data_IF_021420041522
#
_entry.id   IF_021420041522
#
_cell.length_a   1.000
_cell.length_b   1.000
_cell.length_c   1.000
_cell.angle_alpha   90.00
_cell.angle_beta   90.00
_cell.angle_gamma   90.00
#
_symmetry.space_group_name_H-M   'P 1'
#
loop_
_entity.id
_entity.type
_entity.pdbx_description
1 polymer ?
#
# COMPACT_ATOMS: atom_id res chain seq x y z
N UNK A 1 -13.36 -15.65 8.00
CA UNK A 1 -12.10 -15.98 8.51
C UNK A 1 -11.46 -17.27 7.30
N UNK A 2 -10.46 -16.45 7.41
CA UNK A 2 -9.19 -16.88 5.54
C UNK A 2 -8.77 -17.84 6.48
N UNK A 3 -8.28 -18.74 5.95
CA UNK A 3 -7.31 -19.68 6.53
C UNK A 3 -5.64 -19.25 5.90
N UNK A 4 -5.43 -19.36 7.11
CA UNK A 4 -3.49 -19.25 6.80
C UNK A 4 -3.02 -19.37 5.60
N UNK A 5 -3.24 -20.85 4.80
CA UNK A 5 -2.69 -21.07 3.54
C UNK A 5 -3.37 -19.70 2.05
N UNK A 6 -4.21 -19.54 2.23
CA UNK A 6 -5.06 -18.72 1.62
C UNK A 6 -4.89 -17.28 1.45
N UNK A 7 -4.26 -16.85 2.53
CA UNK A 7 -3.95 -15.68 3.46
C UNK A 7 -2.66 -15.14 2.65
N UNK A 8 -1.57 -16.22 3.22
CA UNK A 8 -0.02 -16.42 2.38
C UNK A 8 0.11 -16.05 0.97
N UNK A 9 -0.75 -16.79 0.03
CA UNK A 9 -0.78 -16.80 -1.00
C UNK A 9 -1.20 -15.00 -1.56
N UNK A 10 -2.46 -14.90 -0.92
CA UNK A 10 -3.18 -13.66 -1.54
C UNK A 10 -2.06 -12.76 -1.41
N UNK A 11 -1.41 -12.50 0.68
CA UNK A 11 -0.48 -11.54 0.44
C UNK A 11 0.69 -11.34 -0.03
N UNK A 12 0.88 -12.29 -0.55
CA UNK A 12 2.62 -12.74 -1.31
C UNK A 12 1.79 -11.82 -2.69
N UNK A 13 0.78 -12.47 -2.93
CA UNK A 13 0.27 -11.49 -4.44
C UNK A 13 0.34 -10.08 -4.87
N UNK A 14 -0.56 -9.68 -3.50
CA UNK A 14 -0.36 -8.14 -3.18
C UNK A 14 0.53 -7.25 -3.45
N UNK A 15 1.25 -7.79 -2.27
CA UNK A 15 2.63 -7.45 -2.16
C UNK A 15 3.50 -7.24 -3.48
N UNK A 16 3.68 -8.01 -4.30
CA UNK A 16 4.47 -8.26 -5.55
C UNK A 16 3.76 -6.94 -6.53
N UNK A 17 2.06 -6.72 -6.43
CA UNK A 17 1.59 -6.20 -6.92
C UNK A 17 1.63 -4.69 -6.26
N UNK A 18 1.82 -4.65 -5.25
CA UNK A 18 1.75 -3.20 -4.53
C UNK A 18 3.13 -2.62 -5.15
N UNK A 19 4.46 -3.34 -4.71
CA UNK A 19 5.63 -2.85 -5.30
C UNK A 19 5.43 -2.55 -6.51
N UNK A 20 5.18 -2.97 -7.23
CA UNK A 20 4.99 -2.73 -8.64
C UNK A 20 4.66 -1.03 -9.01
N UNK A 21 3.53 -1.34 -8.69
CA UNK A 21 2.58 -0.03 -8.25
C UNK A 21 2.78 1.32 -7.51
N UNK A 22 3.91 1.23 -6.84
CA UNK A 22 4.70 1.60 -6.21
C UNK A 22 5.92 2.55 -6.87
N UNK A 23 6.87 1.59 -7.66
CA UNK A 23 7.84 2.01 -8.41
C UNK A 23 7.06 2.75 -9.54
N UNK A 24 6.15 2.63 -10.01
CA UNK A 24 5.63 3.28 -11.15
C UNK A 24 5.01 4.67 -11.12
N UNK A 25 4.34 4.52 -9.28
CA UNK A 25 3.90 6.10 -9.08
C UNK A 25 5.36 6.63 -8.85
N UNK A 26 6.56 6.00 -8.32
CA UNK A 26 7.73 6.91 -7.87
C UNK A 26 8.00 7.88 -9.31
N UNK A 27 8.45 7.10 -10.22
CA UNK A 27 8.95 7.52 -11.43
C UNK A 27 7.65 8.28 -12.23
N UNK A 28 6.20 8.41 -11.41
CA UNK A 28 5.14 9.26 -12.37
C UNK A 28 5.49 11.00 -11.39
N UNK A 29 5.72 10.46 -9.94
CA UNK A 29 5.89 11.46 -8.91
C UNK A 29 7.42 12.69 -9.38
N UNK A 30 8.17 11.89 -9.23
CA UNK A 30 9.74 12.35 -9.88
C UNK A 30 9.69 13.12 -11.43
N UNK A 31 8.87 12.51 -12.65
CA UNK A 31 8.50 13.23 -13.51
C UNK A 31 7.71 14.57 -13.75
N UNK A 32 6.56 14.38 -12.22
CA UNK A 32 5.53 15.69 -12.07
C UNK A 32 6.01 16.58 -11.49
N UNK A 33 7.48 16.16 -10.33
CA UNK A 33 8.08 17.62 -9.59
C UNK A 33 8.76 18.57 -11.05
N UNK A 34 9.06 18.28 -11.92
CA UNK A 34 9.83 18.79 -13.11
C UNK A 34 9.11 19.18 -14.56
N UNK A 35 7.83 18.62 -14.36
CA UNK A 35 7.13 19.00 -15.47
C UNK A 35 6.45 20.41 -15.34
N UNK A 36 6.34 20.96 -16.63
CA UNK A 36 4.73 21.90 -16.42
C UNK A 36 3.72 21.78 -16.07
N UNK A 37 3.28 22.71 -15.29
CA UNK A 37 1.59 22.82 -14.67
C UNK A 37 0.61 21.78 -15.40
N UNK A 38 0.45 22.66 -16.81
CA UNK A 38 -0.20 21.73 -17.59
C UNK A 38 -0.28 20.49 -17.75
N UNK A 39 0.92 19.69 -17.23
CA UNK A 39 0.69 17.83 -17.90
C UNK A 39 -0.09 17.24 -17.09
N UNK A 40 -1.82 17.08 -17.54
CA UNK A 40 -2.35 16.48 -17.22
C UNK A 40 -2.62 15.12 -17.19
N UNK A 41 -1.90 14.75 -18.23
CA UNK A 41 -1.83 13.45 -18.70
C UNK A 41 -0.35 12.36 -17.52
N UNK A 42 0.78 13.36 -16.82
CA UNK A 42 1.35 12.81 -15.77
C UNK A 42 0.30 12.56 -14.94
N UNK A 43 -0.47 14.01 -14.50
CA UNK A 43 -1.36 13.93 -13.35
C UNK A 43 -2.23 12.46 -13.42
N UNK A 44 -2.85 12.07 -14.60
CA UNK A 44 -3.64 11.22 -14.87
C UNK A 44 -3.09 10.19 -13.90
N UNK A 45 -1.84 9.79 -14.29
CA UNK A 45 -0.98 8.40 -14.16
C UNK A 45 -0.61 8.52 -12.95
N UNK A 46 -0.93 9.54 -12.31
CA UNK A 46 -0.36 9.62 -10.93
C UNK A 46 -1.60 9.38 -9.85
N UNK A 47 -2.63 9.46 -10.34
CA UNK A 47 -4.35 9.62 -9.98
C UNK A 47 -4.07 7.78 -10.37
N UNK A 48 -4.07 7.34 -11.29
CA UNK A 48 -4.46 6.15 -11.66
C UNK A 48 -3.71 4.95 -10.95
N UNK A 49 -2.30 5.44 -10.39
CA UNK A 49 -1.35 4.26 -9.21
C UNK A 49 -2.27 4.34 -7.98
N UNK A 50 -2.40 5.77 -7.59
CA UNK A 50 -3.60 5.82 -6.24
C UNK A 50 -4.21 5.24 -6.11
N UNK A 51 -4.96 5.32 -7.24
CA UNK A 51 -6.70 4.19 -7.49
C UNK A 51 -6.28 2.57 -6.92
N UNK A 52 -5.07 2.09 -7.95
CA UNK A 52 -4.70 0.95 -7.78
C UNK A 52 -4.31 0.74 -6.01
N UNK A 53 -3.26 1.63 -6.13
CA UNK A 53 -2.90 1.11 -4.50
C UNK A 53 -3.94 1.11 -2.83
N UNK A 54 -5.31 2.00 -3.66
CA UNK A 54 -6.17 1.69 -2.64
C UNK A 54 -7.01 0.86 -2.57
N UNK A 55 -7.26 0.10 -3.68
CA UNK A 55 -7.73 -1.06 -3.74
C UNK A 55 -7.24 -2.32 -3.22
N UNK A 56 -5.63 -2.20 -3.85
CA UNK A 56 -4.99 -3.31 -2.98
C UNK A 56 -4.99 -3.27 -1.62
N UNK A 57 -4.75 -1.75 -0.84
CA UNK A 57 -5.16 -1.74 1.04
C UNK A 57 -6.57 -2.14 0.99
N UNK A 58 -7.66 -1.89 0.10
CA UNK A 58 -8.98 -2.28 0.62
C UNK A 58 -9.35 -3.81 0.48
N UNK A 59 -8.73 -4.42 -0.04
CA UNK A 59 -8.36 -6.24 -0.14
C UNK A 59 -7.72 -6.21 0.97
N UNK A 60 -6.68 -6.05 1.17
CA UNK A 60 -5.64 -6.11 2.44
C UNK A 60 -6.41 -6.16 3.58
N UNK A 61 -6.89 -4.92 4.43
CA UNK A 61 -7.70 -4.83 5.08
C UNK A 61 -8.95 -5.13 5.27
N UNK A 62 -9.51 -5.85 4.18
CA UNK A 62 -10.41 -6.83 4.18
C UNK A 62 -10.23 -8.29 4.96
N UNK A 63 -9.15 -8.75 4.02
CA UNK A 63 -8.69 -10.02 4.33
C UNK A 63 -8.21 -9.79 6.09
N UNK A 64 -7.50 -8.91 5.79
CA UNK A 64 -7.01 -9.00 7.81
C UNK A 64 -7.87 -8.78 8.53
N UNK A 65 -8.88 -8.28 8.23
CA UNK A 65 -10.38 -7.84 9.33
C UNK A 65 -11.44 -9.06 9.59
N UNK A 66 -11.52 -9.45 8.62
CA UNK A 66 -12.19 -10.61 8.43
C UNK A 66 -11.80 -12.05 9.52
N UNK A 67 -10.16 -11.71 10.17
CA UNK A 67 -9.63 -12.93 11.08
C UNK A 67 -9.14 -13.53 10.39
N UNK A 68 -7.83 -14.25 10.20
CA UNK A 68 -7.29 -15.00 9.77
C UNK A 68 -6.86 -16.33 11.00
N UNK A 69 -7.11 -17.69 10.67
CA UNK A 69 -6.92 -18.61 11.36
C UNK A 69 -5.55 -19.31 10.73
N UNK A 70 -4.70 -19.33 11.83
CA UNK A 70 -3.78 -20.45 11.82
C UNK A 70 -3.26 -21.63 12.02
N UNK A 71 -4.47 -21.96 12.23
CA UNK A 71 -4.85 -23.47 12.89
C UNK A 71 -4.76 -24.58 12.07
N UNK A 72 -4.65 -24.30 10.97
CA UNK A 72 -4.24 -25.78 9.90
C UNK A 72 -2.98 -24.93 9.36
N UNK A 73 -2.02 -23.67 9.52
CA UNK A 73 -1.34 -23.27 8.50
C UNK A 73 0.41 -23.77 9.17
N UNK A 74 1.22 -24.70 8.06
CA UNK A 74 2.54 -25.08 8.88
C UNK A 74 3.41 -23.85 9.48
N UNK A 75 4.27 -24.64 9.79
CA UNK A 75 5.23 -23.49 10.47
C UNK A 75 5.84 -22.60 9.43
N UNK A 76 6.26 -23.10 8.20
CA UNK A 76 6.60 -22.72 7.15
C UNK A 76 5.88 -21.22 6.42
N UNK A 77 4.40 -21.49 6.95
CA UNK A 77 3.40 -20.90 6.10
C UNK A 77 3.25 -19.43 6.94
N UNK A 78 3.28 -19.82 8.20
CA UNK A 78 3.26 -18.61 9.23
C UNK A 78 4.39 -18.21 9.27
N UNK A 79 5.75 -18.43 9.09
CA UNK A 79 6.73 -17.19 9.06
C UNK A 79 6.89 -16.91 7.57
N UNK A 80 6.19 -17.72 6.59
CA UNK A 80 6.35 -16.88 5.24
C UNK A 80 5.55 -15.79 5.63
N UNK A 81 4.51 -15.50 6.28
CA UNK A 81 3.31 -14.66 6.42
C UNK A 81 3.82 -13.53 7.32
N UNK A 82 5.03 -13.50 7.97
CA UNK A 82 5.39 -12.68 9.21
C UNK A 82 6.40 -12.05 8.47
N UNK A 83 7.29 -12.68 7.63
CA UNK A 83 8.60 -12.21 6.36
C UNK A 83 7.73 -10.94 5.50
N UNK A 84 6.94 -11.48 4.79
CA UNK A 84 5.90 -10.62 4.06
C UNK A 84 5.51 -9.42 4.29
N UNK A 85 4.59 -9.83 5.67
CA UNK A 85 4.45 -8.65 6.75
C UNK A 85 5.20 -7.47 6.91
N UNK A 86 6.55 -7.77 7.35
CA UNK A 86 7.39 -7.44 7.81
C UNK A 86 7.93 -6.07 6.36
N UNK A 87 8.07 -7.02 5.22
CA UNK A 87 8.71 -6.61 4.62
C UNK A 87 7.18 -5.43 3.63
N UNK A 88 6.52 -5.54 4.15
CA UNK A 88 5.26 -4.71 3.32
C UNK A 88 5.40 -3.50 4.60
N UNK A 89 5.29 -3.69 5.84
CA UNK A 89 5.69 -2.68 6.56
C UNK A 89 6.73 -2.01 6.49
N UNK A 90 8.12 -2.49 6.67
CA UNK A 90 9.17 -1.43 6.32
C UNK A 90 9.59 -0.78 4.97
N UNK A 91 9.19 -1.69 3.81
CA UNK A 91 9.19 -1.49 2.12
C UNK A 91 8.03 -0.79 1.90
N UNK A 92 6.71 -1.36 1.82
CA UNK A 92 5.94 -1.27 0.82
C UNK A 92 4.97 -0.30 1.38
N UNK A 93 4.61 -0.11 2.79
CA UNK A 93 3.77 0.89 3.18
C UNK A 93 4.19 2.38 3.56
N UNK A 94 5.88 1.90 3.82
CA UNK A 94 6.65 3.51 4.05
C UNK A 94 7.44 3.73 2.93
N UNK A 95 7.41 3.30 1.97
CA UNK A 95 7.42 4.22 0.63
C UNK A 95 6.10 4.75 0.20
N UNK A 96 5.23 3.89 -0.06
CA UNK A 96 3.74 4.00 -0.36
C UNK A 96 3.42 5.96 0.59
N UNK A 97 3.70 5.77 1.72
CA UNK A 97 3.72 6.58 2.49
C UNK A 97 4.36 8.05 2.28
N UNK A 98 5.54 8.25 1.75
CA UNK A 98 7.15 8.85 1.89
C UNK A 98 5.76 9.60 -0.11
N UNK A 99 6.12 9.00 -1.02
CA UNK A 99 5.30 9.23 -2.34
C UNK A 99 4.10 10.11 -1.96
N UNK A 100 3.09 9.46 -1.20
CA UNK A 100 1.33 10.48 -0.71
C UNK A 100 1.85 11.59 -0.25
N UNK A 101 3.04 12.07 0.90
CA UNK A 101 3.16 13.52 1.07
C UNK A 101 3.87 13.84 0.04
N UNK A 102 4.59 13.47 -0.44
CA UNK A 102 5.35 14.11 -2.11
C UNK A 102 4.23 14.46 -2.56
N UNK A 103 3.38 13.65 -3.23
CA UNK A 103 2.23 14.10 -4.35
C UNK A 103 1.00 15.13 -2.95
N UNK A 104 1.17 15.11 -1.86
CA UNK A 104 0.07 16.14 -0.98
C UNK A 104 0.72 17.70 -1.29
N UNK A 105 2.19 17.53 -0.96
CA UNK A 105 2.87 18.56 -1.45
C UNK A 105 2.83 19.39 -2.87
N UNK A 106 2.72 18.38 -3.94
CA UNK A 106 2.48 18.96 -5.49
C UNK A 106 1.62 19.23 -5.72
N UNK A 107 0.30 18.74 -4.66
CA UNK A 107 -0.85 19.19 -5.31
C UNK A 107 -1.51 20.72 -5.69
N UNK A 108 -0.91 21.48 -4.77
CA UNK A 108 -0.94 22.98 -4.80
C UNK A 108 -0.70 23.60 -6.04
N UNK A 109 0.39 22.59 -6.67
CA UNK A 109 0.67 23.18 -8.19
C UNK A 109 -0.14 22.17 -9.10
N UNK A 110 -1.18 21.13 -8.88
CA UNK A 110 -1.29 20.94 -10.29
C UNK A 110 -3.02 20.59 -9.86
N UNK A 111 -3.86 21.55 -10.75
CA UNK A 111 -5.13 21.22 -10.83
C UNK A 111 -6.17 20.18 -10.56
N UNK A 112 -5.51 19.14 -11.15
CA UNK A 112 -6.39 17.74 -11.06
C UNK A 112 -5.71 17.26 -9.66
N UNK A 113 -4.76 16.81 -9.19
CA UNK A 113 -3.98 16.41 -8.02
C UNK A 113 -5.40 17.20 -6.79
N UNK A 114 -4.93 18.49 -7.60
CA UNK A 114 -5.65 19.28 -6.09
C UNK A 114 -7.24 18.92 -5.47
N UNK A 115 -8.36 18.37 -6.69
CA UNK A 115 -9.24 17.87 -6.64
C UNK A 115 -9.23 16.85 -5.73
N UNK A 116 -7.99 15.70 -5.71
CA UNK A 116 -7.92 14.41 -4.76
C UNK A 116 -7.58 14.94 -3.48
N UNK A 117 -7.13 15.87 -2.94
CA UNK A 117 -6.77 16.49 -1.98
C UNK A 117 -7.41 15.50 -0.66
N UNK A 118 -8.72 15.35 -0.26
CA UNK A 118 -9.64 14.91 0.77
C UNK A 118 -9.14 13.12 0.60
N UNK A 119 -9.05 12.97 -0.68
CA UNK A 119 -8.80 10.89 -0.81
C UNK A 119 -7.12 10.24 -0.21
N UNK A 120 -6.21 11.45 -0.76
CA UNK A 120 -5.00 11.08 0.18
C UNK A 120 -4.73 11.31 1.20
N UNK A 121 -5.45 12.38 2.06
CA UNK A 121 -5.30 12.10 3.60
C UNK A 121 -6.11 10.90 4.28
N UNK A 122 -7.68 10.51 3.45
CA UNK A 122 -8.14 8.90 3.28
C UNK A 122 -6.69 7.91 3.52
N UNK A 123 -6.08 7.91 2.20
CA UNK A 123 -5.42 6.79 1.92
C UNK A 123 -4.03 7.30 2.92
N UNK A 124 -3.38 8.29 3.26
CA UNK A 124 -2.74 7.95 4.37
C UNK A 124 -2.92 7.29 5.84
N UNK A 125 -4.51 7.51 6.61
CA UNK A 125 -4.78 6.90 7.61
C UNK A 125 -5.23 5.58 7.19
N UNK A 126 -5.73 5.23 6.10
CA UNK A 126 -5.37 3.39 5.68
C UNK A 126 -4.32 3.29 5.64
N UNK A 127 -3.36 3.50 5.40
CA UNK A 127 -2.16 3.03 5.58
C UNK A 127 -1.18 3.20 6.99
N UNK A 128 -1.74 4.17 7.35
CA UNK A 128 -1.25 4.06 9.03
C UNK A 128 -2.10 2.54 9.91
N UNK A 129 -3.22 2.59 9.95
CA UNK A 129 -4.03 1.41 10.10
C UNK A 129 -3.77 -0.04 9.16
N UNK A 130 -3.38 -0.06 8.03
CA UNK A 130 -3.16 -1.06 7.44
C UNK A 130 -1.29 -1.79 8.14
N UNK A 131 -0.50 -0.85 8.48
CA UNK A 131 0.92 -0.71 9.48
C UNK A 131 0.43 -1.52 10.60
N UNK A 132 -0.51 -1.05 11.21
CA UNK A 132 -0.50 -1.42 12.61
C UNK A 132 -0.91 -2.86 12.53
N UNK A 133 -2.56 -3.38 11.33
CA UNK A 133 -2.58 -4.83 11.67
C UNK A 133 -1.22 -5.83 10.93
N UNK A 134 -0.86 -5.61 10.24
CA UNK A 134 0.77 -6.21 10.24
C UNK A 134 1.50 -6.41 11.03
N UNK A 135 2.04 -5.50 11.39
CA UNK A 135 2.82 -5.33 12.59
C UNK A 135 1.95 -6.50 13.57
N UNK A 136 0.91 -6.57 13.89
CA UNK A 136 0.46 -7.36 14.88
C UNK A 136 1.22 -9.16 14.54
N UNK A 137 1.28 -9.58 12.89
CA UNK A 137 1.68 -10.54 12.30
C UNK A 137 3.13 -10.71 12.76
N UNK A 138 4.16 -9.63 12.89
CA UNK A 138 5.34 -9.71 12.79
C UNK A 138 5.57 -9.82 14.48
N UNK A 139 4.74 -9.33 15.35
CA UNK A 139 5.06 -9.49 16.92
C UNK A 139 4.80 -11.10 17.63
N UNK A 140 3.76 -11.46 16.85
CA UNK A 140 3.39 -12.65 17.01
C UNK A 140 4.22 -13.83 17.34
N UNK A 141 5.68 -13.57 16.21
CA UNK A 141 6.62 -14.24 15.79
C UNK A 141 7.67 -14.26 17.17
N UNK A 142 7.77 -13.06 17.83
CA UNK A 142 8.70 -12.45 18.51
C UNK A 142 8.54 -13.10 20.43
N UNK A 143 7.28 -13.48 20.75
CA UNK A 143 6.49 -14.32 21.81
C UNK A 143 6.65 -15.42 21.51
#
# INVERSE_FOLDING_TARGET
MVSGVSFYRELEDLSHEHMRVIKRLDKYVEALESAPVEDEGLQVKVLTCLRRLRAIRSKLLGMIGEGVSMDDASREVREGISILSEYMVLGGLYLERDLLERIRELKGRFTILAGSAGDIERDLRELDRLSELLEGFVDEQEA
#
